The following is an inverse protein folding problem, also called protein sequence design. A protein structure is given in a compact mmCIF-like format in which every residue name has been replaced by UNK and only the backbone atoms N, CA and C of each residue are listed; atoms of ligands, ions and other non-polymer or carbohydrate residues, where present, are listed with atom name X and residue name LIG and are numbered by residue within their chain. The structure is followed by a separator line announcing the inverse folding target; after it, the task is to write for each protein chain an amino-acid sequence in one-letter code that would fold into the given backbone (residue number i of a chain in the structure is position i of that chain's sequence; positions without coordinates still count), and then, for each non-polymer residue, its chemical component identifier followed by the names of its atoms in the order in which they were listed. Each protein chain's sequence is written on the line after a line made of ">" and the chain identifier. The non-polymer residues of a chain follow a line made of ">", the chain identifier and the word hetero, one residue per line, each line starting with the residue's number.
data_IF_080886756091
#
_entry.id   IF_080886756091
#
_cell.length_a   1.000
_cell.length_b   1.000
_cell.length_c   1.000
_cell.angle_alpha   90.00
_cell.angle_beta   90.00
_cell.angle_gamma   90.00
#
_symmetry.space_group_name_H-M   'P 1'
#
loop_
_entity.id
_entity.type
_entity.pdbx_description
1 polymer ?
#
# COMPACT_ATOMS: atom_id res chain seq x y z
N UNK A 1 -24.52 -13.69 -13.17
CA UNK A 1 -24.70 -12.52 -14.43
C UNK A 1 -24.15 -11.39 -14.25
N UNK A 2 -22.73 -11.05 -13.91
CA UNK A 2 -21.68 -9.93 -14.15
C UNK A 2 -20.84 -9.92 -15.63
N UNK A 3 -20.80 -11.26 -15.76
CA UNK A 3 -20.12 -11.71 -17.72
C UNK A 3 -20.56 -10.85 -18.75
N UNK A 4 -21.89 -10.73 -18.27
CA UNK A 4 -22.81 -10.41 -19.45
C UNK A 4 -22.32 -9.14 -19.99
N UNK A 5 -22.32 -7.91 -18.88
CA UNK A 5 -22.36 -6.95 -19.31
C UNK A 5 -20.63 -6.45 -19.86
N UNK A 6 -20.06 -7.04 -19.78
CA UNK A 6 -18.38 -6.45 -20.62
C UNK A 6 -18.51 -7.11 -21.93
N UNK A 7 -18.84 -7.39 -22.19
CA UNK A 7 -19.06 -7.88 -23.86
C UNK A 7 -20.12 -6.78 -24.22
N UNK A 8 -20.66 -6.55 -24.25
CA UNK A 8 -21.94 -5.32 -24.50
C UNK A 8 -20.90 -3.66 -24.81
N UNK A 9 -20.12 -2.91 -23.62
CA UNK A 9 -19.39 -1.99 -23.95
C UNK A 9 -18.25 -2.00 -24.92
N UNK A 10 -17.48 -3.12 -25.22
CA UNK A 10 -16.72 -3.18 -26.19
C UNK A 10 -17.22 -3.25 -27.75
N UNK A 11 -19.18 -3.77 -27.40
CA UNK A 11 -19.33 -3.57 -29.88
C UNK A 11 -19.91 -2.48 -29.30
N UNK A 12 -20.25 -1.47 -28.58
CA UNK A 12 -20.62 0.11 -28.76
C UNK A 12 -18.98 0.56 -29.07
N UNK A 13 -17.92 0.77 -28.24
CA UNK A 13 -16.79 1.43 -28.86
C UNK A 13 -16.69 0.70 -30.67
N UNK A 14 -16.53 -0.42 -30.86
CA UNK A 14 -16.14 -0.77 -32.18
C UNK A 14 -17.53 0.02 -33.34
N UNK A 15 -18.63 -0.23 -33.10
CA UNK A 15 -19.34 0.48 -34.15
C UNK A 15 -19.03 1.90 -34.33
N UNK A 16 -18.41 2.81 -32.76
CA UNK A 16 -18.28 4.01 -33.33
C UNK A 16 -17.26 4.48 -33.96
N UNK A 17 -15.96 3.11 -33.72
CA UNK A 17 -15.01 3.85 -34.68
C UNK A 17 -15.20 3.25 -36.28
N UNK A 18 -16.14 2.65 -36.57
CA UNK A 18 -16.78 1.90 -37.74
C UNK A 18 -17.28 3.40 -38.89
N UNK A 19 -17.99 4.05 -38.13
CA UNK A 19 -18.72 5.53 -38.25
C UNK A 19 -18.23 6.37 -38.68
N UNK A 20 -16.72 6.43 -38.28
CA UNK A 20 -15.75 7.66 -38.67
C UNK A 20 -14.96 7.43 -39.72
N UNK A 21 -14.61 6.41 -40.19
CA UNK A 21 -14.11 6.31 -41.33
C UNK A 21 -14.90 5.74 -42.56
N UNK A 22 -16.05 6.62 -42.65
CA UNK A 22 -17.17 6.87 -43.94
C UNK A 22 -16.99 7.72 -44.44
N UNK A 23 -16.70 8.65 -43.85
CA UNK A 23 -16.99 10.11 -44.75
C UNK A 23 -15.46 11.05 -44.83
N UNK A 24 -14.34 10.11 -45.42
CA UNK A 24 -13.50 10.65 -46.83
C UNK A 24 -13.42 10.25 -47.50
N UNK A 25 -14.70 9.80 -48.62
CA UNK A 25 -14.27 10.10 -50.28
C UNK A 25 -14.91 11.20 -50.82
N UNK A 26 -13.85 11.64 -51.70
CA UNK A 26 -14.47 12.66 -52.89
C UNK A 26 -14.27 14.27 -52.14
N UNK A 27 -13.20 14.51 -53.04
CA UNK A 27 -12.92 15.59 -54.00
C UNK A 27 -11.51 15.86 -54.40
N UNK A 28 -10.61 15.52 -55.35
CA UNK A 28 -10.32 16.01 -56.69
C UNK A 28 -10.16 17.79 -56.64
N UNK A 29 -9.21 18.42 -56.69
CA UNK A 29 -8.19 19.38 -57.83
C UNK A 29 -7.08 19.46 -57.82
N UNK A 30 -5.74 19.31 -58.38
CA UNK A 30 -5.01 20.59 -58.97
C UNK A 30 -4.57 21.74 -58.23
N UNK A 31 -3.54 21.37 -57.92
CA UNK A 31 -2.56 22.53 -58.75
C UNK A 31 -1.23 22.29 -58.53
N UNK A 32 0.02 22.31 -59.12
CA UNK A 32 1.14 21.81 -59.11
C UNK A 32 2.50 22.89 -58.77
N UNK A 33 3.70 22.12 -58.51
CA UNK A 33 5.10 22.79 -58.72
C UNK A 33 6.09 23.40 -57.13
N UNK A 34 7.29 23.22 -57.25
CA UNK A 34 8.29 22.57 -57.17
C UNK A 34 9.45 22.60 -56.44
N UNK A 35 10.60 21.84 -56.65
CA UNK A 35 11.49 21.39 -55.85
C UNK A 35 12.11 21.67 -54.26
N UNK A 36 12.85 20.72 -54.31
CA UNK A 36 13.89 20.85 -53.38
C UNK A 36 14.73 19.85 -52.40
N UNK A 37 15.18 18.84 -52.89
CA UNK A 37 15.96 18.01 -52.11
C UNK A 37 17.07 18.60 -51.87
N UNK A 38 17.70 18.84 -49.99
CA UNK A 38 18.96 18.65 -49.60
C UNK A 38 18.96 17.75 -48.37
N UNK A 39 19.82 16.50 -48.30
CA UNK A 39 20.11 15.94 -47.55
C UNK A 39 20.96 16.76 -46.42
N UNK A 40 21.07 16.24 -45.08
CA UNK A 40 21.58 16.36 -44.07
C UNK A 40 22.77 15.75 -43.86
N UNK A 41 24.42 15.85 -43.72
CA UNK A 41 25.23 14.80 -43.34
C UNK A 41 25.95 15.88 -42.33
N UNK A 42 26.17 15.62 -41.18
CA UNK A 42 27.90 15.28 -40.37
C UNK A 42 28.59 16.36 -40.21
N UNK A 43 29.16 16.72 -38.83
CA UNK A 43 30.38 16.86 -38.33
C UNK A 43 30.62 18.12 -37.64
N UNK A 44 31.01 18.80 -36.57
CA UNK A 44 32.16 19.15 -36.04
C UNK A 44 32.13 19.41 -34.76
N UNK A 45 33.02 18.51 -34.30
CA UNK A 45 33.07 18.83 -32.51
C UNK A 45 34.17 20.44 -32.64
N UNK A 46 34.31 21.27 -31.46
CA UNK A 46 35.93 21.73 -30.98
C UNK A 46 35.43 22.58 -29.99
N UNK A 47 36.33 22.40 -28.76
CA UNK A 47 37.42 22.67 -28.09
C UNK A 47 36.91 24.72 -27.74
N UNK A 48 37.12 24.90 -26.23
CA UNK A 48 37.61 25.94 -25.63
C UNK A 48 38.32 25.49 -24.44
N UNK A 49 39.75 25.71 -24.16
CA UNK A 49 40.45 25.61 -23.10
C UNK A 49 40.72 26.72 -22.24
N UNK A 50 40.78 26.51 -20.72
CA UNK A 50 41.10 27.44 -19.59
C UNK A 50 41.70 28.66 -19.32
N UNK A 51 41.97 28.79 -18.59
CA UNK A 51 42.77 29.80 -17.42
C UNK A 51 41.89 30.37 -15.62
N UNK A 52 42.64 29.78 -15.08
CA UNK A 52 43.77 30.11 -13.50
C UNK A 52 42.77 30.92 -12.87
N UNK A 53 42.64 30.55 -11.41
CA UNK A 53 43.29 31.45 -10.38
C UNK A 53 43.26 30.32 -8.89
N UNK A 54 44.95 30.70 -7.90
CA UNK A 54 45.16 29.62 -7.28
C UNK A 54 45.47 30.70 -5.93
N UNK A 55 44.96 30.26 -4.90
CA UNK A 55 45.32 30.80 -3.95
C UNK A 55 45.12 30.08 -2.36
N UNK A 56 46.63 29.96 -1.90
CA UNK A 56 46.85 28.88 -0.90
C UNK A 56 46.47 28.63 0.87
N UNK A 57 46.71 27.51 1.16
CA UNK A 57 47.22 27.34 2.52
C UNK A 57 46.49 27.32 3.75
N UNK A 58 46.15 26.07 4.46
CA UNK A 58 46.24 25.80 5.77
C UNK A 58 45.48 26.30 6.92
N UNK A 59 44.66 25.39 8.01
CA UNK A 59 44.75 25.31 8.97
C UNK A 59 44.52 23.85 9.85
N UNK A 60 45.56 23.20 10.22
CA UNK A 60 44.97 21.66 10.91
C UNK A 60 44.75 21.99 12.53
N UNK A 61 43.87 21.11 12.96
CA UNK A 61 43.80 20.59 14.28
C UNK A 61 43.06 21.84 14.90
N UNK A 62 41.40 20.69 15.55
CA UNK A 62 41.13 20.01 16.67
C UNK A 62 40.33 18.79 16.75
N UNK A 63 41.01 17.47 17.40
CA UNK A 63 40.40 16.55 17.29
C UNK A 63 39.02 16.63 18.52
N UNK A 64 38.21 15.61 18.55
CA UNK A 64 36.81 16.03 19.56
C UNK A 64 35.52 14.55 19.10
N UNK A 65 36.30 13.80 19.17
CA UNK A 65 34.81 12.26 19.34
C UNK A 65 34.42 12.00 18.52
N UNK A 66 34.52 11.62 17.38
CA UNK A 66 33.54 10.80 16.66
C UNK A 66 33.37 9.14 16.80
N UNK A 67 32.16 9.24 17.97
CA UNK A 67 31.85 7.68 18.03
C UNK A 67 31.61 6.65 17.03
N UNK A 68 32.42 6.04 16.81
CA UNK A 68 32.26 4.94 15.60
C UNK A 68 31.42 4.10 15.91
N UNK A 69 29.97 4.29 15.87
CA UNK A 69 29.40 3.42 15.00
C UNK A 69 29.38 1.89 14.17
N UNK A 70 29.83 0.75 15.07
CA UNK A 70 30.61 -0.76 14.09
C UNK A 70 29.77 -0.97 13.28
N UNK A 71 29.69 -0.55 11.81
CA UNK A 71 29.70 -1.07 10.69
C UNK A 71 29.29 -2.66 10.65
N UNK A 72 28.26 -3.70 11.19
CA UNK A 72 28.82 -5.29 11.24
C UNK A 72 27.12 -5.61 11.18
N UNK A 73 26.71 -6.38 9.98
CA UNK A 73 25.77 -7.09 10.03
C UNK A 73 23.98 -6.62 10.17
N UNK A 74 23.69 -5.99 9.17
CA UNK A 74 22.07 -5.86 8.89
C UNK A 74 21.87 -7.32 8.63
N UNK A 75 21.57 -8.39 9.30
CA UNK A 75 20.40 -9.15 8.59
C UNK A 75 20.04 -9.64 7.43
N UNK A 76 20.22 -10.39 6.29
CA UNK A 76 19.70 -10.43 5.39
C UNK A 76 18.29 -11.31 5.32
N UNK A 77 16.99 -10.60 5.70
CA UNK A 77 16.00 -11.14 5.47
C UNK A 77 15.85 -12.29 4.54
N UNK A 78 15.64 -13.20 4.43
CA UNK A 78 15.31 -14.86 3.96
C UNK A 78 14.13 -14.64 3.19
N UNK A 79 14.24 -13.95 1.57
CA UNK A 79 13.10 -13.47 1.30
C UNK A 79 12.39 -15.07 0.15
N UNK A 80 13.25 -16.23 0.51
CA UNK A 80 12.33 -17.48 0.28
C UNK A 80 10.91 -17.35 1.09
N UNK A 81 9.95 -17.12 -0.06
CA UNK A 81 8.65 -17.96 0.43
C UNK A 81 7.83 -16.70 0.45
N UNK A 82 8.29 -15.44 1.28
CA UNK A 82 7.39 -14.33 2.23
C UNK A 82 6.87 -13.34 0.58
N UNK A 83 5.68 -12.97 0.67
CA UNK A 83 4.84 -12.17 0.04
C UNK A 83 6.12 -10.34 -0.63
N UNK A 84 5.99 -9.86 -1.31
CA UNK A 84 6.24 -8.49 -1.85
C UNK A 84 5.97 -7.24 -0.52
N UNK A 85 4.28 -7.73 -0.38
CA UNK A 85 3.41 -6.73 0.78
C UNK A 85 4.16 -6.84 1.89
N UNK A 86 4.40 -8.11 2.71
CA UNK A 86 5.01 -8.38 3.94
C UNK A 86 6.87 -8.28 4.10
N UNK A 87 7.43 -8.18 3.25
CA UNK A 87 8.55 -7.46 2.90
C UNK A 87 8.57 -5.95 3.04
N UNK A 88 8.11 -5.38 2.26
CA UNK A 88 7.63 -3.54 2.39
C UNK A 88 7.21 -3.53 3.80
N UNK A 89 6.63 -4.06 4.37
CA UNK A 89 5.95 -3.80 6.05
C UNK A 89 7.11 -3.90 6.96
N UNK A 90 7.75 -4.95 6.87
CA UNK A 90 8.72 -5.61 7.66
C UNK A 90 10.03 -4.53 7.33
N UNK A 91 10.17 -3.76 5.88
CA UNK A 91 11.28 -2.75 5.90
C UNK A 91 10.93 -1.35 5.56
N UNK A 92 9.55 -1.03 6.07
CA UNK A 92 9.50 0.69 5.98
C UNK A 92 10.18 1.40 6.81
N UNK A 93 11.12 1.25 7.79
CA UNK A 93 12.25 1.99 8.22
C UNK A 93 13.07 2.21 7.06
N UNK A 94 13.63 1.24 6.70
CA UNK A 94 14.11 1.28 5.33
C UNK A 94 13.71 2.33 4.38
N UNK A 95 12.63 2.02 3.82
CA UNK A 95 12.13 2.73 2.78
C UNK A 95 11.76 4.37 3.45
N UNK A 96 11.86 4.67 4.39
CA UNK A 96 12.01 5.58 4.12
C UNK A 96 13.15 6.55 4.51
N UNK A 97 14.36 6.06 4.67
CA UNK A 97 15.62 6.19 4.25
C UNK A 97 16.48 5.80 3.52
N UNK A 98 16.50 4.66 2.74
CA UNK A 98 17.56 4.24 1.68
C UNK A 98 16.93 2.50 1.80
N UNK A 99 15.90 2.91 0.29
CA UNK A 99 15.02 1.71 -0.24
C UNK A 99 15.92 0.56 -0.78
N UNK A 100 17.42 1.56 -1.60
CA UNK A 100 17.90 0.37 -2.54
C UNK A 100 18.59 -0.69 -1.45
N UNK A 101 18.49 -1.17 -0.05
CA UNK A 101 19.14 -2.23 0.69
C UNK A 101 18.27 -2.99 0.85
N UNK A 102 16.83 -2.89 0.27
CA UNK A 102 15.63 -4.13 0.48
C UNK A 102 15.76 -4.88 -0.49
N UNK A 103 15.78 -6.29 -0.10
CA UNK A 103 15.88 -7.34 -0.91
C UNK A 103 14.18 -7.88 -1.38
N UNK A 104 13.69 -7.61 -2.66
CA UNK A 104 12.61 -8.39 -2.86
C UNK A 104 12.86 -9.55 -3.96
N UNK A 105 12.10 -10.57 -4.13
CA UNK A 105 12.21 -11.66 -5.09
C UNK A 105 12.58 -11.36 -5.94
N UNK A 106 13.44 -12.25 -6.61
CA UNK A 106 14.34 -11.67 -8.06
C UNK A 106 13.53 -11.49 -8.86
N UNK A 107 12.35 -11.76 -9.56
CA UNK A 107 10.98 -11.10 -10.35
C UNK A 107 10.81 -9.92 -10.11
N UNK A 108 11.08 -9.07 -8.91
CA UNK A 108 10.81 -8.34 -8.30
C UNK A 108 11.49 -6.94 -8.56
N UNK A 109 11.12 -5.98 -8.40
CA UNK A 109 12.07 -4.43 -7.70
C UNK A 109 10.81 -3.18 -7.58
N UNK A 110 11.64 -2.73 -6.50
CA UNK A 110 11.04 -0.96 -5.99
C UNK A 110 11.84 -0.32 -7.38
N UNK A 111 10.90 0.50 -7.82
CA UNK A 111 10.20 1.14 -9.16
C UNK A 111 10.47 2.80 -7.98
N UNK A 112 9.80 3.01 -7.71
CA UNK A 112 9.46 4.53 -6.91
C UNK A 112 9.03 4.08 -4.98
N UNK A 113 9.22 5.27 -4.86
CA UNK A 113 8.92 5.56 -3.14
C UNK A 113 8.52 7.08 -3.22
N UNK A 114 7.57 6.88 -2.88
CA UNK A 114 6.73 8.70 -2.25
C UNK A 114 6.86 8.28 -0.47
N UNK A 115 7.00 9.12 0.36
CA UNK A 115 6.77 9.89 1.67
C UNK A 115 6.12 10.72 2.10
N UNK A 116 5.11 10.74 3.05
CA UNK A 116 4.37 12.33 3.13
C UNK A 116 3.54 11.82 4.30
N UNK A 117 2.89 12.49 5.03
CA UNK A 117 1.83 12.84 6.07
C UNK A 117 0.14 12.30 4.93
N UNK A 118 -0.21 11.66 5.51
CA UNK A 118 -1.58 11.40 4.62
C UNK A 118 -2.63 11.35 5.26
N UNK A 119 -2.68 10.76 6.51
CA UNK A 119 -3.75 10.90 7.67
C UNK A 119 -3.48 11.76 8.26
N UNK A 120 -3.99 11.89 9.63
CA UNK A 120 -4.61 13.07 10.62
C UNK A 120 -3.27 12.45 11.73
N UNK A 121 -2.22 11.50 11.09
CA UNK A 121 -1.10 11.70 12.61
C UNK A 121 0.24 12.59 12.38
N UNK A 122 1.16 12.83 12.99
CA UNK A 122 2.37 13.28 12.50
C UNK A 122 3.63 12.68 11.70
N UNK A 123 3.15 11.26 12.06
CA UNK A 123 3.74 10.21 10.65
C UNK A 123 3.89 9.96 9.42
N UNK A 124 5.58 9.62 9.15
CA UNK A 124 5.10 9.35 7.26
C UNK A 124 4.78 8.00 6.80
N UNK A 125 3.69 8.34 6.20
CA UNK A 125 3.19 7.60 5.15
C UNK A 125 4.18 7.27 4.23
N UNK A 126 3.73 5.90 3.41
CA UNK A 126 4.55 5.74 2.42
C UNK A 126 3.57 4.92 1.59
N UNK A 127 3.81 5.56 -0.05
CA UNK A 127 3.42 4.86 -1.85
C UNK A 127 4.95 4.20 -2.05
N UNK A 128 4.76 3.23 -2.49
CA UNK A 128 5.58 2.10 -2.83
C UNK A 128 5.66 1.50 -4.41
N UNK A 129 5.84 2.52 -5.08
CA UNK A 129 5.38 1.07 -6.63
C UNK A 129 6.60 -0.18 -6.98
N UNK A 130 6.07 -1.22 -7.02
CA UNK A 130 7.15 -2.27 -7.13
C UNK A 130 7.09 -2.45 -8.52
N UNK A 131 8.07 -3.02 -9.60
CA UNK A 131 7.60 -3.08 -10.97
C UNK A 131 8.36 -4.70 -10.55
N UNK A 132 7.33 -5.91 -11.48
CA UNK A 132 7.95 -6.59 -11.87
C UNK A 132 8.78 -7.25 -12.71
N UNK A 133 9.97 -7.57 -13.09
CA UNK A 133 10.55 -7.72 -13.66
C UNK A 133 10.62 -8.20 -15.18
N UNK A 134 10.38 -7.20 -16.17
CA UNK A 134 9.93 -7.35 -17.56
C UNK A 134 9.48 -8.43 -18.55
N UNK A 135 8.71 -8.38 -18.83
CA UNK A 135 8.79 -9.08 -20.40
C UNK A 135 7.26 -9.66 -21.13
N UNK A 136 6.40 -9.95 -20.15
CA UNK A 136 5.33 -10.91 -20.70
C UNK A 136 3.88 -10.46 -20.52
N UNK A 137 3.44 -9.15 -19.40
CA UNK A 137 1.86 -9.12 -19.37
C UNK A 137 2.12 -7.84 -19.16
N UNK A 138 0.71 -6.89 -18.95
CA UNK A 138 0.19 -5.70 -18.98
C UNK A 138 -0.55 -5.17 -17.59
N UNK A 139 0.17 -6.46 -16.66
CA UNK A 139 0.34 -5.54 -15.51
C UNK A 139 1.28 -5.93 -14.62
N UNK A 140 2.89 -5.24 -14.91
CA UNK A 140 3.85 -5.57 -14.23
C UNK A 140 4.44 -3.90 -13.40
N UNK A 141 3.35 -4.00 -13.07
CA UNK A 141 3.49 -2.83 -11.49
C UNK A 141 2.47 -3.02 -11.14
N UNK A 142 2.96 -2.73 -9.82
CA UNK A 142 1.93 -2.70 -8.41
C UNK A 142 2.05 -1.20 -7.28
N UNK A 143 1.03 -0.93 -7.51
CA UNK A 143 1.57 0.43 -6.42
C UNK A 143 0.63 -0.54 -4.50
N UNK A 144 1.83 0.03 -4.22
CA UNK A 144 1.73 -0.48 -2.39
C UNK A 144 1.23 1.09 -1.69
N UNK A 145 0.41 1.30 -0.17
CA UNK A 145 0.46 2.49 0.26
C UNK A 145 0.71 1.69 1.61
N UNK A 146 1.63 2.16 2.69
CA UNK A 146 1.71 1.85 3.60
C UNK A 146 1.26 2.76 4.44
N UNK A 147 0.11 2.88 5.37
CA UNK A 147 -0.17 3.93 6.42
C UNK A 147 0.29 3.30 7.68
N UNK A 148 1.05 4.35 8.40
CA UNK A 148 1.75 4.28 9.54
C UNK A 148 0.60 3.87 11.00
N UNK A 149 1.03 3.20 11.86
CA UNK A 149 -0.20 2.67 12.61
C UNK A 149 0.65 2.96 14.18
N UNK A 150 -0.70 3.01 15.56
CA UNK A 150 -0.03 3.33 16.38
C UNK A 150 0.39 2.91 17.47
N UNK A 151 1.48 1.91 16.52
CA UNK A 151 2.10 0.42 16.95
C UNK A 151 3.69 0.96 16.59
N UNK A 152 3.78 1.93 16.10
CA UNK A 152 5.03 2.36 15.53
C UNK A 152 5.29 1.53 13.99
N UNK A 153 4.62 1.00 13.65
CA UNK A 153 4.64 0.01 12.57
C UNK A 153 3.86 0.70 11.20
N UNK A 154 3.30 0.03 9.97
CA UNK A 154 2.81 0.23 9.09
C UNK A 154 1.91 -1.12 8.51
N UNK A 155 0.59 -0.39 8.41
CA UNK A 155 -0.57 -1.24 7.65
C UNK A 155 -0.72 -1.18 6.20
N UNK A 156 -0.98 -2.12 5.23
CA UNK A 156 -1.38 -2.21 4.07
C UNK A 156 -2.48 -1.06 3.67
N UNK A 157 -2.67 -0.47 2.67
CA UNK A 157 -3.83 0.28 2.62
C UNK A 157 -4.28 0.20 1.20
N UNK A 158 -3.36 0.13 0.16
CA UNK A 158 -3.61 -0.33 -1.43
C UNK A 158 -2.26 -1.56 -1.42
N UNK A 159 -2.69 -2.15 -2.57
CA UNK A 159 -2.31 -3.88 -3.22
C UNK A 159 -2.98 -3.70 -4.34
N UNK A 160 -2.80 -2.90 -5.56
CA UNK A 160 -3.34 -2.92 -6.62
C UNK A 160 -2.37 -2.64 -7.65
N UNK A 161 -2.69 -2.85 -9.21
CA UNK A 161 -1.99 -3.20 -10.38
C UNK A 161 -2.49 -2.01 -11.30
N UNK A 162 -3.89 -1.22 -10.93
CA UNK A 162 -4.65 -0.82 -11.62
C UNK A 162 -4.43 0.75 -11.68
N UNK A 163 -3.93 1.20 -11.03
CA UNK A 163 -3.24 2.85 -10.52
C UNK A 163 -2.37 3.18 -11.39
N UNK A 164 -0.99 2.23 -11.58
CA UNK A 164 0.38 2.70 -11.75
C UNK A 164 0.29 1.43 -12.92
N UNK A 165 -0.05 2.53 -14.54
CA UNK A 165 0.75 1.85 -15.36
C UNK A 165 1.90 1.07 -15.88
N UNK A 166 2.04 -0.29 -16.60
CA UNK A 166 3.18 -0.83 -16.84
C UNK A 166 3.90 0.08 -17.86
N UNK A 167 5.21 -0.29 -17.64
CA UNK A 167 6.15 0.40 -18.57
C UNK A 167 5.95 0.93 -20.29
N UNK A 168 5.27 -0.42 -21.00
CA UNK A 168 4.86 -0.36 -22.27
C UNK A 168 3.29 0.08 -22.73
N UNK A 169 2.52 0.42 -21.80
CA UNK A 169 0.94 1.26 -21.65
C UNK A 169 1.05 2.44 -22.22
N UNK A 170 2.77 2.99 -21.96
CA UNK A 170 2.22 4.60 -23.01
C UNK A 170 2.47 4.37 -24.30
N UNK A 171 1.94 3.55 -24.81
CA UNK A 171 2.22 3.47 -26.62
C UNK A 171 3.74 3.79 -27.48
N UNK A 172 3.79 4.48 -28.28
CA UNK A 172 4.60 5.16 -28.79
C UNK A 172 6.01 5.80 -27.75
N UNK A 173 4.68 6.40 -26.81
CA UNK A 173 5.70 7.52 -26.10
C UNK A 173 6.94 6.35 -25.00
N UNK A 174 6.47 4.96 -25.02
CA UNK A 174 6.76 4.11 -23.83
C UNK A 174 6.57 3.93 -22.60
N UNK A 175 7.01 4.15 -21.39
CA UNK A 175 6.54 4.47 -20.09
C UNK A 175 5.66 5.40 -20.00
N UNK A 176 4.79 4.93 -19.53
CA UNK A 176 3.43 6.05 -18.80
C UNK A 176 3.68 6.44 -17.96
N UNK A 177 4.21 5.73 -17.00
CA UNK A 177 4.15 6.44 -15.34
C UNK A 177 5.23 7.94 -15.38
N UNK A 178 4.52 8.37 -14.52
CA UNK A 178 5.00 10.16 -14.31
C UNK A 178 5.17 10.27 -12.77
N UNK A 179 5.38 9.36 -11.85
CA UNK A 179 5.50 9.29 -10.59
C UNK A 179 3.97 9.15 -9.54
N UNK A 180 4.66 9.16 -8.38
CA UNK A 180 3.49 9.02 -7.42
C UNK A 180 4.43 10.25 -6.36
N UNK A 181 3.53 10.50 -5.66
CA UNK A 181 4.09 12.20 -4.67
C UNK A 181 2.73 11.63 -3.32
N UNK A 182 3.45 12.09 -2.20
CA UNK A 182 2.15 12.16 -0.51
C UNK A 182 3.11 13.68 -0.43
N UNK A 183 1.90 14.54 -0.51
CA UNK A 183 1.91 16.19 0.08
C UNK A 183 0.49 16.39 0.26
N UNK A 184 0.56 17.53 1.19
CA UNK A 184 -0.41 18.23 2.09
C UNK A 184 -1.66 17.73 2.28
N UNK A 185 -1.50 16.12 2.74
CA UNK A 185 -2.30 14.42 3.15
C UNK A 185 -3.36 14.21 1.70
N UNK A 186 -2.01 14.06 0.51
CA UNK A 186 -3.15 13.72 -0.46
C UNK A 186 -1.79 12.97 -0.77
N UNK A 187 -2.51 11.46 -1.72
CA UNK A 187 -1.68 10.73 -2.52
C UNK A 187 -1.87 11.16 -3.76
N UNK A 188 -0.87 11.48 -4.85
CA UNK A 188 -1.49 12.20 -6.21
C UNK A 188 -0.37 10.63 -6.83
N UNK A 189 -1.17 10.58 -7.60
CA UNK A 189 -0.68 9.21 -8.79
C UNK A 189 -0.60 9.96 -10.32
N UNK A 190 0.37 9.92 -11.50
CA UNK A 190 0.23 10.09 -12.08
C UNK A 190 0.51 9.28 -13.54
N UNK A 191 -0.30 9.51 -15.02
CA UNK A 191 0.34 8.80 -16.02
C UNK A 191 0.30 9.30 -17.15
N UNK A 192 1.05 9.17 -17.91
CA UNK A 192 1.26 10.26 -19.41
C UNK A 192 1.38 9.77 -20.53
N UNK A 193 0.99 9.35 -21.42
CA UNK A 193 1.56 8.51 -22.77
C UNK A 193 1.09 8.92 -23.70
N UNK A 194 1.00 8.01 -25.15
CA UNK A 194 0.32 8.56 -26.46
C UNK A 194 1.19 8.36 -27.35
N UNK A 195 1.01 9.21 -28.45
CA UNK A 195 1.90 9.57 -29.80
C UNK A 195 1.56 11.12 -30.40
N UNK A 196 1.16 11.09 -31.19
CA UNK A 196 0.89 12.55 -31.84
C UNK A 196 -0.21 13.24 -30.90
N UNK A 197 -1.00 12.40 -30.48
CA UNK A 197 -2.27 12.31 -29.46
C UNK A 197 -1.34 12.11 -28.17
N UNK A 198 -1.10 12.85 -27.59
CA UNK A 198 -1.11 12.77 -25.77
C UNK A 198 -2.40 12.51 -24.95
N UNK A 199 -1.77 11.52 -24.13
CA UNK A 199 -3.07 11.44 -22.81
C UNK A 199 -2.40 11.29 -21.38
N UNK A 200 -3.13 11.99 -20.56
CA UNK A 200 -2.36 11.90 -19.32
C UNK A 200 -3.87 11.64 -18.42
N UNK A 201 -3.34 11.03 -17.24
CA UNK A 201 -4.02 11.10 -15.83
C UNK A 201 -3.17 11.83 -14.18
N UNK A 202 -4.17 12.12 -13.81
CA UNK A 202 -3.77 12.43 -12.43
C UNK A 202 -4.36 12.41 -11.73
N UNK A 203 -4.39 11.02 -10.40
CA UNK A 203 -5.70 11.12 -9.72
C UNK A 203 -4.91 11.35 -8.09
N UNK A 204 -5.95 11.84 -7.62
CA UNK A 204 -5.40 12.46 -6.01
C UNK A 204 -6.63 11.78 -5.23
N UNK A 205 -5.80 11.06 -3.72
CA UNK A 205 -6.72 10.51 -3.30
C UNK A 205 -6.34 10.91 -1.52
N UNK A 206 -7.14 11.27 -0.58
CA UNK A 206 -7.24 11.42 0.33
C UNK A 206 -7.93 10.71 1.25
N UNK A 207 -7.58 10.62 2.64
CA UNK A 207 -8.18 10.26 3.60
C UNK A 207 -8.89 10.56 4.63
N UNK A 208 -10.51 9.83 4.18
CA UNK A 208 -12.09 10.42 4.83
C UNK A 208 -12.29 9.56 5.40
N UNK A 209 -12.92 9.59 6.41
CA UNK A 209 -13.73 8.16 6.95
C UNK A 209 -12.78 7.18 7.74
N UNK A 210 -11.47 7.03 7.41
CA UNK A 210 -10.34 6.05 7.86
C UNK A 210 -9.92 5.03 6.16
N UNK A 211 -10.98 6.05 5.24
CA UNK A 211 -10.54 5.45 3.67
C UNK A 211 -9.41 6.32 2.77
N UNK A 212 -9.05 5.92 2.25
CA UNK A 212 -8.78 6.30 1.15
C UNK A 212 -9.69 6.52 -0.26
N UNK A 213 -10.39 8.01 -0.17
CA UNK A 213 -10.57 8.13 -1.73
C UNK A 213 -10.71 9.27 -2.44
N UNK A 214 -10.74 8.66 -3.72
CA UNK A 214 -10.61 9.50 -5.09
C UNK A 214 -11.21 10.40 -4.52
N UNK A 215 -10.76 11.74 -4.75
CA UNK A 215 -11.21 13.06 -4.42
C UNK A 215 -11.09 13.76 -5.65
N UNK A 216 -10.30 13.77 -6.40
CA UNK A 216 -9.70 14.25 -7.66
C UNK A 216 -9.51 13.00 -8.59
N UNK A 217 -9.88 13.60 -9.94
CA UNK A 217 -9.41 13.21 -11.19
C UNK A 217 -8.94 14.28 -12.24
N UNK A 218 -8.35 14.53 -13.19
CA UNK A 218 -7.55 14.99 -14.19
C UNK A 218 -7.10 14.32 -15.40
N UNK A 219 -7.88 14.57 -16.40
CA UNK A 219 -7.50 13.67 -17.72
C UNK A 219 -7.45 14.77 -18.68
N UNK A 220 -5.69 14.58 -18.99
CA UNK A 220 -5.60 15.50 -20.31
C UNK A 220 -5.92 14.62 -21.82
N UNK A 221 -6.12 15.63 -22.57
CA UNK A 221 -5.99 14.44 -23.88
C UNK A 221 -5.58 15.67 -25.03
N UNK A 222 -4.48 15.79 -25.48
CA UNK A 222 -3.95 16.76 -26.47
C UNK A 222 -3.14 16.37 -27.28
N UNK A 223 -3.43 17.00 -28.69
CA UNK A 223 -3.05 16.75 -29.65
C UNK A 223 -1.88 17.38 -30.38
N UNK A 224 -0.82 16.89 -30.74
CA UNK A 224 0.80 17.38 -31.12
C UNK A 224 0.14 18.11 -32.57
N UNK A 225 -0.52 17.75 -33.63
CA UNK A 225 -0.71 17.83 -34.48
C UNK A 225 -1.76 18.98 -34.66
N UNK A 226 -2.29 19.36 -33.72
CA UNK A 226 -2.96 20.74 -34.04
C UNK A 226 -2.44 21.46 -32.69
N UNK A 227 -1.89 21.27 -32.26
CA UNK A 227 -1.36 22.09 -30.90
C UNK A 227 -2.44 22.65 -29.54
N UNK A 228 -3.48 21.78 -29.61
CA UNK A 228 -4.51 21.87 -29.09
C UNK A 228 -5.04 20.74 -28.18
N UNK A 229 -5.58 21.27 -26.97
CA UNK A 229 -6.00 19.47 -26.36
C UNK A 229 -7.22 20.40 -25.10
N UNK A 230 -7.82 19.20 -24.67
CA UNK A 230 -8.60 19.52 -22.71
C UNK A 230 -7.86 19.05 -21.88
N UNK A 231 -8.14 19.57 -20.91
CA UNK A 231 -8.45 19.28 -19.85
C UNK A 231 -9.31 19.05 -19.13
N UNK A 232 -9.94 17.77 -18.75
CA UNK A 232 -11.08 17.54 -17.66
C UNK A 232 -10.89 17.30 -16.67
N UNK A 233 -11.42 18.17 -15.45
CA UNK A 233 -11.39 18.07 -14.21
C UNK A 233 -12.54 17.65 -13.52
N UNK A 234 -12.14 16.45 -12.77
CA UNK A 234 -13.52 15.89 -11.87
C UNK A 234 -13.24 16.06 -9.99
N UNK A 235 -13.68 17.12 -9.61
CA UNK A 235 -13.46 17.05 -8.34
C UNK A 235 -15.27 16.15 -7.68
N UNK A 236 -14.91 15.30 -7.13
CA UNK A 236 -15.88 14.25 -6.73
C UNK A 236 -16.02 14.45 -4.89
N UNK A 237 -15.79 15.57 -4.20
CA UNK A 237 -15.99 16.39 -3.15
C UNK A 237 -17.30 17.60 -3.24
N UNK A 238 -16.82 18.32 -4.40
CA UNK A 238 -17.82 19.39 -4.76
C UNK A 238 -18.64 18.60 -5.99
N UNK A 239 -18.39 17.53 -6.55
CA UNK A 239 -19.37 16.69 -7.25
C UNK A 239 -19.57 17.87 -8.53
N UNK A 240 -18.38 18.32 -8.61
CA UNK A 240 -18.09 19.32 -10.31
C UNK A 240 -17.02 18.96 -11.13
N UNK A 241 -17.60 18.94 -12.07
CA UNK A 241 -16.17 18.54 -13.34
C UNK A 241 -16.33 20.14 -14.39
N UNK A 242 -14.96 20.26 -14.96
CA UNK A 242 -14.83 21.61 -15.15
C UNK A 242 -14.06 20.86 -16.65
N UNK A 243 -13.87 21.33 -17.92
CA UNK A 243 -13.33 21.13 -18.67
C UNK A 243 -12.49 22.32 -19.84
N UNK A 244 -11.15 22.30 -19.69
CA UNK A 244 -10.55 23.68 -19.90
C UNK A 244 -9.78 23.14 -21.69
N UNK A 245 -9.38 24.25 -22.42
CA UNK A 245 -9.33 24.13 -23.78
C UNK A 245 -7.36 24.48 -23.02
N UNK A 246 -7.38 23.78 -23.95
CA UNK A 246 -5.31 23.95 -23.37
C UNK A 246 -4.74 24.30 -25.19
N UNK A 247 -4.36 25.50 -25.25
CA UNK A 247 -3.33 25.86 -26.47
C UNK A 247 -1.87 26.04 -25.88
N UNK A 248 -0.94 25.59 -26.80
CA UNK A 248 0.10 25.90 -25.56
C UNK A 248 0.64 26.82 -24.77
N UNK A 249 1.32 26.07 -23.70
CA UNK A 249 2.94 26.51 -23.37
C UNK A 249 3.58 25.88 -22.51
N UNK A 250 4.53 25.56 -23.39
CA UNK A 250 6.20 24.94 -23.14
C UNK A 250 5.63 23.44 -23.58
N UNK A 251 7.35 23.07 -24.37
CA UNK A 251 7.70 21.55 -25.42
C UNK A 251 7.84 20.69 -24.74
N UNK A 252 7.32 20.61 -23.06
CA UNK A 252 7.72 19.36 -22.42
C UNK A 252 6.41 18.54 -21.63
N UNK A 253 5.03 19.22 -22.11
CA UNK A 253 4.08 18.48 -21.73
C UNK A 253 3.75 18.14 -20.19
N UNK A 254 4.38 17.65 -19.52
CA UNK A 254 4.40 17.84 -17.68
C UNK A 254 3.58 19.28 -17.05
N UNK A 255 3.64 20.31 -18.15
CA UNK A 255 3.44 21.37 -17.66
C UNK A 255 1.99 22.08 -17.70
N UNK A 256 1.78 21.41 -18.70
CA UNK A 256 0.04 22.05 -19.22
C UNK A 256 -1.02 21.71 -17.77
N UNK A 257 -0.96 21.14 -16.73
CA UNK A 257 -1.77 20.72 -15.98
C UNK A 257 -1.42 21.75 -14.72
N UNK A 258 -0.81 22.84 -14.70
CA UNK A 258 -0.51 23.82 -14.20
C UNK A 258 -0.39 25.32 -14.77
N UNK A 259 -0.93 25.02 -16.11
CA UNK A 259 -0.66 26.78 -17.31
C UNK A 259 -2.12 27.45 -16.66
N UNK A 260 -1.68 28.33 -16.18
CA UNK A 260 -3.00 29.59 -15.78
C UNK A 260 -3.60 29.93 -17.51
N UNK A 261 -3.40 29.55 -18.58
CA UNK A 261 -4.23 29.88 -19.98
C UNK A 261 -5.08 29.07 -20.11
N UNK A 262 -6.23 29.38 -19.11
CA UNK A 262 -7.94 27.78 -19.02
C UNK A 262 -8.94 28.85 -19.39
N UNK A 263 -9.26 28.73 -20.52
CA UNK A 263 -10.97 29.11 -20.57
C UNK A 263 -11.41 27.64 -20.64
N UNK A 264 -12.07 28.27 -19.60
CA UNK A 264 -13.73 27.08 -19.15
C UNK A 264 -14.16 27.10 -20.51
N UNK A 265 -14.53 25.40 -20.44
CA UNK A 265 -15.43 25.47 -22.03
C UNK A 265 -16.55 24.49 -21.17
N UNK A 266 -16.31 23.96 -20.32
CA UNK A 266 -17.74 23.46 -19.53
C UNK A 266 -17.92 23.65 -18.15
N UNK A 267 -18.61 23.26 -17.29
CA UNK A 267 -18.80 23.55 -16.12
C UNK A 267 -20.00 22.83 -15.65
N UNK A 268 -20.66 21.60 -15.06
CA UNK A 268 -21.05 20.63 -15.07
C UNK A 268 -21.24 19.94 -13.54
N UNK A 269 -22.14 20.14 -12.95
CA UNK A 269 -22.80 19.45 -11.51
C UNK A 269 -23.20 18.34 -12.14
N UNK A 270 -22.77 17.11 -11.41
CA UNK A 270 -23.07 15.76 -11.60
C UNK A 270 -23.96 15.05 -10.30
N UNK A 271 -24.93 14.35 -10.03
CA UNK A 271 -25.28 13.73 -9.68
C UNK A 271 -25.06 12.30 -9.44
N UNK A 272 -25.03 11.78 -8.19
CA UNK A 272 -24.28 10.33 -7.54
C UNK A 272 -24.01 8.82 -8.59
N UNK A 273 -24.01 9.43 -9.76
CA UNK A 273 -24.15 8.05 -11.18
C UNK A 273 -22.79 7.60 -11.53
N UNK A 274 -21.48 8.30 -10.81
CA UNK A 274 -19.91 7.79 -11.13
C UNK A 274 -19.48 7.27 -9.74
N UNK A 275 -19.37 6.36 -10.49
CA UNK A 275 -18.68 5.11 -9.04
C UNK A 275 -17.96 5.86 -8.18
N UNK A 276 -18.22 6.52 -6.86
CA UNK A 276 -16.77 6.70 -6.48
C UNK A 276 -15.44 5.36 -5.91
N UNK A 277 -14.56 5.88 -6.13
CA UNK A 277 -13.40 4.53 -6.39
C UNK A 277 -12.55 5.14 -4.87
N UNK A 278 -12.63 4.10 -3.84
CA UNK A 278 -12.01 4.33 -1.92
C UNK A 278 -11.53 2.86 -2.24
N UNK A 279 -10.14 2.64 -1.57
CA UNK A 279 -9.48 1.82 -0.54
C UNK A 279 -9.75 1.83 0.81
N UNK A 280 -9.92 0.63 1.57
CA UNK A 280 -9.80 0.30 2.65
C UNK A 280 -8.44 -0.26 3.27
N UNK A 281 -8.35 -0.18 4.22
CA UNK A 281 -6.82 -0.78 4.60
C UNK A 281 -6.79 -2.41 4.91
N UNK A 282 -6.05 -2.99 4.24
CA UNK A 282 -5.99 -4.19 3.97
C UNK A 282 -5.08 -5.40 4.86
N UNK A 283 -5.63 -4.59 5.99
CA UNK A 283 -5.27 -5.56 7.51
C UNK A 283 -5.97 -6.80 7.28
N UNK A 284 -5.10 -7.96 6.44
CA UNK A 284 -4.98 -8.98 7.16
C UNK A 284 -4.91 -9.69 8.29
N UNK A 285 -5.04 -8.93 9.56
CA UNK A 285 -4.77 -8.71 11.10
C UNK A 285 -5.60 -9.56 11.62
N UNK A 286 -5.35 -10.57 12.29
CA UNK A 286 -6.22 -11.22 13.16
C UNK A 286 -6.33 -10.40 13.88
N UNK A 287 -7.71 -9.51 14.81
CA UNK A 287 -7.89 -8.85 16.24
C UNK A 287 -8.69 -9.91 16.52
N UNK A 288 -8.39 -10.03 18.64
CA UNK A 288 -8.72 -10.66 19.36
C UNK A 288 -9.59 -9.69 20.05
N UNK A 289 -11.15 -9.48 20.12
CA UNK A 289 -11.79 -8.92 20.57
C UNK A 289 -12.68 -9.78 21.84
N UNK A 290 -13.07 -8.87 22.56
CA UNK A 290 -13.93 -9.54 23.56
C UNK A 290 -15.85 -10.19 23.13
N UNK A 291 -16.13 -9.29 22.26
CA UNK A 291 -17.54 -9.97 21.85
C UNK A 291 -18.29 -8.95 20.44
N UNK A 292 -17.24 -8.82 19.35
CA UNK A 292 -18.03 -8.35 18.16
C UNK A 292 -18.05 -9.34 17.14
N UNK A 293 -19.40 -9.79 16.95
CA UNK A 293 -19.89 -10.49 15.85
C UNK A 293 -20.28 -9.46 14.95
N UNK A 294 -19.30 -9.48 14.18
CA UNK A 294 -19.99 -8.66 12.48
C UNK A 294 -18.45 -7.54 11.94
N UNK A 295 -17.35 -7.74 12.77
CA UNK A 295 -15.99 -7.01 12.54
C UNK A 295 -15.53 -8.13 11.49
N UNK A 296 -15.15 -7.17 10.42
CA UNK A 296 -14.34 -8.52 9.60
C UNK A 296 -13.26 -8.19 9.91
N UNK A 297 -12.56 -10.29 9.90
CA UNK A 297 -11.12 -10.07 10.45
C UNK A 297 -10.73 -10.48 12.13
N UNK A 298 -11.77 -9.97 12.78
CA UNK A 298 -11.93 -10.02 14.40
C UNK A 298 -12.43 -11.39 14.61
N UNK A 299 -11.35 -12.35 15.72
CA UNK A 299 -11.50 -14.02 16.69
C UNK A 299 -12.59 -13.29 17.57
N UNK A 300 -13.47 -13.80 18.52
CA UNK A 300 -13.46 -13.95 19.81
C UNK A 300 -13.92 -14.96 20.83
N UNK A 301 -13.53 -14.76 22.08
CA UNK A 301 -14.14 -15.66 22.83
C UNK A 301 -15.33 -16.29 23.02
N UNK A 302 -15.87 -17.67 22.53
CA UNK A 302 -17.01 -18.10 22.35
C UNK A 302 -17.35 -18.32 21.10
N UNK A 303 -16.52 -17.98 19.86
CA UNK A 303 -16.77 -17.88 18.70
C UNK A 303 -16.68 -18.86 18.08
N UNK A 304 -18.02 -19.91 17.50
CA UNK A 304 -18.23 -21.15 17.28
C UNK A 304 -16.96 -21.50 15.89
N UNK A 305 -16.77 -22.83 15.84
CA UNK A 305 -15.00 -23.24 15.04
C UNK A 305 -15.50 -22.98 13.94
N UNK A 306 -16.59 -23.39 13.48
CA UNK A 306 -17.35 -22.79 12.13
C UNK A 306 -17.07 -21.70 11.15
N UNK A 307 -17.37 -21.14 11.99
CA UNK A 307 -17.22 -19.46 12.05
C UNK A 307 -15.53 -18.86 12.04
N UNK A 308 -14.77 -19.56 13.07
CA UNK A 308 -13.50 -19.45 12.85
C UNK A 308 -12.81 -19.83 11.58
N UNK A 309 -13.51 -20.99 11.41
CA UNK A 309 -12.73 -21.79 10.22
C UNK A 309 -13.22 -20.53 8.48
N UNK A 310 -14.48 -19.93 8.42
CA UNK A 310 -15.00 -19.28 7.37
C UNK A 310 -13.52 -17.73 7.67
N UNK A 311 -13.86 -17.20 8.52
CA UNK A 311 -13.00 -16.17 8.84
C UNK A 311 -11.62 -16.35 8.35
N UNK A 312 -10.83 -17.32 9.08
CA UNK A 312 -9.37 -17.60 8.70
C UNK A 312 -9.12 -17.77 7.32
N UNK A 313 -9.98 -18.56 6.57
CA UNK A 313 -10.39 -18.60 4.94
C UNK A 313 -10.78 -17.01 3.98
N UNK A 314 -11.47 -16.21 4.81
CA UNK A 314 -11.57 -14.98 4.19
C UNK A 314 -10.48 -14.01 4.38
N UNK A 315 -9.99 -14.26 5.23
CA UNK A 315 -8.36 -13.43 5.98
C UNK A 315 -7.20 -14.12 4.90
N UNK A 316 -7.31 -15.62 4.38
CA UNK A 316 -6.32 -16.04 3.87
C UNK A 316 -5.24 -16.48 4.83
N UNK A 317 -5.33 -16.56 6.01
CA UNK A 317 -4.92 -17.85 7.50
C UNK A 317 -4.70 -18.63 7.05
N UNK A 318 -3.60 -19.42 6.98
CA UNK A 318 -3.32 -21.14 6.67
C UNK A 318 -3.45 -21.62 8.57
N UNK A 319 -4.12 -22.45 8.17
CA UNK A 319 -4.20 -23.26 9.76
C UNK A 319 -2.46 -24.51 9.56
N UNK A 320 -1.90 -24.72 10.53
CA UNK A 320 -0.69 -25.21 10.11
C UNK A 320 -0.85 -26.69 10.79
N UNK A 321 -1.39 -26.71 11.65
CA UNK A 321 -1.96 -28.05 12.27
C UNK A 321 -3.08 -27.64 13.57
N UNK A 322 -4.18 -29.06 13.41
CA UNK A 322 -4.87 -28.83 14.35
C UNK A 322 -5.03 -30.16 15.05
N UNK A 323 -5.06 -29.95 16.44
CA UNK A 323 -5.23 -30.99 17.39
C UNK A 323 -6.05 -31.16 18.22
N UNK A 324 -6.08 -32.64 18.82
CA UNK A 324 -7.57 -32.85 20.07
C UNK A 324 -6.45 -32.88 21.63
N UNK A 325 -6.33 -32.61 22.11
CA UNK A 325 -6.07 -32.70 23.54
C UNK A 325 -6.11 -34.33 24.18
N UNK A 326 -5.48 -34.87 24.00
CA UNK A 326 -5.35 -36.29 24.79
C UNK A 326 -5.00 -36.76 25.71
N UNK A 327 -4.07 -35.53 26.55
CA UNK A 327 -2.91 -35.69 27.79
C UNK A 327 -3.18 -36.98 28.77
N UNK A 328 -4.37 -36.30 28.87
CA UNK A 328 -5.11 -37.19 30.58
C UNK A 328 -6.60 -36.93 30.44
N UNK A 329 -7.07 -38.49 31.07
CA UNK A 329 -8.58 -37.89 30.89
C UNK A 329 -9.38 -37.34 31.67
N UNK A 330 -8.13 -36.66 32.86
CA UNK A 330 -8.14 -36.24 34.36
C UNK A 330 -8.28 -34.40 33.89
N UNK A 331 -7.34 -34.18 32.81
CA UNK A 331 -6.92 -32.76 32.69
C UNK A 331 -8.25 -32.04 31.85
N UNK A 332 -8.40 -30.95 32.67
CA UNK A 332 -9.74 -30.28 32.35
C UNK A 332 -10.12 -29.67 30.95
N UNK A 333 -9.13 -29.70 30.43
CA UNK A 333 -8.64 -29.76 28.88
C UNK A 333 -8.85 -30.60 28.05
N UNK A 334 -8.40 -32.21 29.00
CA UNK A 334 -8.89 -33.54 27.89
C UNK A 334 -10.38 -33.52 27.03
N UNK A 335 -10.28 -33.45 25.22
CA UNK A 335 -10.85 -33.62 24.42
C UNK A 335 -11.17 -32.29 23.79
N UNK A 336 -10.45 -31.01 24.32
CA UNK A 336 -10.39 -29.96 23.98
C UNK A 336 -9.41 -30.00 22.19
N UNK A 337 -10.12 -29.18 21.89
CA UNK A 337 -9.26 -29.21 20.15
C UNK A 337 -8.47 -27.80 19.89
N UNK A 338 -7.85 -27.61 19.42
CA UNK A 338 -6.35 -26.87 18.88
C UNK A 338 -6.34 -26.22 17.59
N UNK A 339 -6.41 -24.95 17.12
CA UNK A 339 -5.99 -24.52 15.75
C UNK A 339 -4.46 -23.86 15.87
N UNK A 340 -3.29 -24.04 15.55
CA UNK A 340 -2.15 -23.43 15.17
C UNK A 340 -1.83 -22.81 14.45
N UNK A 341 -1.37 -21.94 14.44
CA UNK A 341 -1.42 -20.58 13.00
C UNK A 341 0.22 -20.06 13.07
N UNK A 342 1.04 -19.38 12.34
CA UNK A 342 1.88 -19.00 12.83
C UNK A 342 2.26 -18.37 13.91
N UNK A 343 1.57 -17.52 14.17
CA UNK A 343 1.68 -16.42 14.93
C UNK A 343 0.62 -16.44 16.79
N UNK A 344 -0.42 -17.04 16.35
CA UNK A 344 -0.95 -17.47 17.71
C UNK A 344 -1.60 -19.25 17.31
N UNK A 345 -2.76 -19.67 18.62
CA UNK A 345 -3.43 -20.36 18.36
C UNK A 345 -4.63 -20.51 19.36
N UNK A 346 -5.60 -21.37 19.02
CA UNK A 346 -7.01 -20.97 19.03
C UNK A 346 -6.82 -22.45 19.89
N UNK A 347 -7.89 -22.37 20.98
CA UNK A 347 -8.42 -23.65 21.72
C UNK A 347 -9.72 -23.45 21.71
N UNK A 348 -10.15 -24.58 21.53
CA UNK A 348 -11.69 -24.82 21.38
C UNK A 348 -12.33 -26.00 22.73
N UNK A 349 -13.46 -25.24 23.12
CA UNK A 349 -14.11 -26.28 24.46
C UNK A 349 -14.20 -27.20 23.54
N UNK A 350 -15.23 -28.63 24.30
CA UNK A 350 -15.76 -29.61 24.03
C UNK A 350 -17.47 -29.48 22.83
N UNK A 351 -17.54 -28.00 22.78
CA UNK A 351 -18.80 -27.57 22.52
C UNK A 351 -18.46 -27.11 21.08
N UNK A 352 -17.02 -26.87 20.49
CA UNK A 352 -16.85 -26.69 19.70
C UNK A 352 -16.78 -24.41 19.67
N UNK A 353 -16.71 -23.93 20.91
CA UNK A 353 -16.31 -22.50 20.59
C UNK A 353 -15.39 -22.27 21.24
N UNK A 354 -14.54 -21.16 20.99
CA UNK A 354 -13.61 -20.42 21.26
C UNK A 354 -13.05 -20.54 22.84
N UNK A 355 -12.35 -21.47 23.61
CA UNK A 355 -12.35 -20.92 24.88
C UNK A 355 -10.53 -20.46 25.61
N UNK A 356 -9.78 -20.45 24.10
CA UNK A 356 -8.30 -19.61 24.89
C UNK A 356 -7.85 -19.18 23.28
N UNK A 357 -7.44 -17.64 23.17
CA UNK A 357 -6.74 -17.63 22.20
C UNK A 357 -4.76 -17.43 22.94
N UNK A 358 -4.39 -17.91 22.02
CA UNK A 358 -2.33 -17.33 22.64
C UNK A 358 -2.13 -16.90 21.55
N UNK A 359 -1.82 -16.00 21.85
CA UNK A 359 -0.40 -14.94 20.80
C UNK A 359 0.60 -15.55 21.24
N UNK A 360 1.58 -15.91 20.61
CA UNK A 360 2.88 -15.86 20.61
C UNK A 360 4.03 -15.48 19.26
N UNK A 361 3.32 -14.68 18.54
CA UNK A 361 3.87 -13.88 17.24
C UNK A 361 3.59 -12.64 17.58
N UNK A 362 3.98 -11.99 16.83
CA UNK A 362 3.64 -10.24 16.47
C UNK A 362 2.58 -9.80 16.20
N UNK A 363 1.49 -10.33 16.91
CA UNK A 363 -0.28 -9.89 17.41
C UNK A 363 -0.18 -8.65 18.27
N UNK A 364 -0.40 -7.68 18.60
CA UNK A 364 -0.58 -6.59 20.22
C UNK A 364 -2.21 -7.24 20.60
N UNK A 365 -2.41 -6.78 21.85
CA UNK A 365 -3.46 -7.06 22.56
C UNK A 365 -4.13 -5.90 22.11
N UNK A 366 -5.56 -5.15 22.49
CA UNK A 366 -6.25 -4.24 22.14
C UNK A 366 -5.95 -3.01 22.37
N UNK A 367 -5.41 -3.40 24.09
CA UNK A 367 -4.71 -2.18 24.45
C UNK A 367 -3.30 -1.78 24.17
N UNK A 368 -2.35 -2.56 22.97
CA UNK A 368 -1.35 -2.17 22.68
C UNK A 368 -0.22 -2.83 23.19
N UNK A 369 -0.34 -3.72 24.35
CA UNK A 369 0.66 -4.65 24.80
C UNK A 369 1.38 -5.42 23.55
N UNK A 370 2.38 -5.70 23.31
CA UNK A 370 3.10 -6.39 22.51
C UNK A 370 4.24 -7.43 22.77
N UNK A 371 4.51 -8.57 22.39
CA UNK A 371 5.52 -9.27 22.55
C UNK A 371 6.86 -8.54 22.38
N UNK A 372 8.21 -8.63 23.51
CA UNK A 372 8.67 -7.83 24.16
C UNK A 372 8.87 -6.18 24.75
N UNK A 373 7.68 -6.42 24.93
CA UNK A 373 7.05 -5.30 26.07
C UNK A 373 7.47 -5.62 27.42
N UNK A 374 7.79 -4.50 28.46
CA UNK A 374 8.40 -4.83 29.65
C UNK A 374 7.10 -4.92 30.71
N UNK A 375 7.60 -5.64 31.57
CA UNK A 375 5.97 -5.58 32.94
C UNK A 375 5.67 -4.03 33.19
N UNK A 376 6.16 -3.21 33.07
CA UNK A 376 5.63 -1.46 33.72
C UNK A 376 5.14 -1.46 32.51
N UNK A 377 5.05 -1.81 31.03
CA UNK A 377 3.84 -1.40 29.81
C UNK A 377 2.57 -1.82 30.37
N UNK A 378 2.71 -3.23 30.74
CA UNK A 378 1.35 -4.47 30.94
C UNK A 378 1.12 -3.52 32.36
N UNK A 379 1.09 -3.37 32.89
CA UNK A 379 1.21 -2.70 34.59
C UNK A 379 0.50 -1.08 34.07
N UNK A 380 0.86 -0.54 33.01
CA UNK A 380 0.20 0.63 32.93
C UNK A 380 -1.09 0.20 31.91
N UNK A 381 -0.78 -0.67 31.10
CA UNK A 381 -2.35 -0.89 30.47
C UNK A 381 -3.30 -1.55 30.87
N UNK A 382 -2.83 -2.37 31.65
CA UNK A 382 -4.09 -3.22 33.07
C UNK A 382 -4.06 -3.02 34.15
N UNK A 383 -3.40 -2.22 34.92
CA UNK A 383 -2.72 -1.82 36.39
C UNK A 383 -2.22 -2.91 37.26
N UNK A 384 -2.55 -2.92 38.26
CA UNK A 384 -1.39 -4.00 39.24
C UNK A 384 -1.88 -4.62 39.91
N UNK A 385 -2.94 -4.73 39.42
CA UNK A 385 -4.43 -6.13 39.99
C UNK A 385 -4.42 -7.32 39.60
N UNK A 386 -3.10 -7.79 39.68
CA UNK A 386 -2.84 -9.13 38.53
C UNK A 386 -2.74 -10.28 39.60
N UNK A 387 -2.67 -11.44 39.62
CA UNK A 387 -2.03 -12.97 40.54
C UNK A 387 -0.67 -13.34 39.62
N UNK A 388 0.20 -13.33 40.40
CA UNK A 388 1.90 -13.63 39.99
C UNK A 388 1.76 -15.15 39.97
N UNK A 389 2.53 -15.79 39.07
CA UNK A 389 3.58 -16.98 39.69
C UNK A 389 4.90 -17.19 38.62
N UNK A 390 5.44 -17.95 39.15
CA UNK A 390 6.82 -17.79 38.49
C UNK A 390 7.23 -19.28 38.58
N UNK A 391 7.82 -19.97 37.50
CA UNK A 391 7.94 -21.01 37.19
C UNK A 391 9.01 -21.41 36.47
N UNK A 392 10.01 -22.13 36.40
CA UNK A 392 10.88 -22.47 35.21
C UNK A 392 12.52 -20.97 34.73
N UNK A 393 12.06 -20.27 35.71
CA UNK A 393 12.47 -18.63 34.96
C UNK A 393 11.36 -17.62 34.44
N UNK A 394 10.62 -18.01 33.85
CA UNK A 394 9.32 -17.25 33.64
C UNK A 394 8.10 -16.85 34.53
N UNK A 395 7.33 -15.69 34.05
CA UNK A 395 6.97 -15.12 35.17
C UNK A 395 5.70 -14.88 34.58
N UNK A 396 4.77 -15.77 34.92
CA UNK A 396 3.09 -15.39 34.53
C UNK A 396 2.20 -14.74 35.56
N UNK A 397 1.31 -13.54 34.65
CA UNK A 397 0.99 -12.47 35.29
C UNK A 397 -0.29 -12.81 34.99
N UNK A 398 -1.75 -12.59 35.62
CA UNK A 398 -3.19 -13.22 35.13
C UNK A 398 -4.29 -12.00 35.65
N UNK A 399 -4.95 -11.45 34.93
CA UNK A 399 -6.11 -10.12 35.51
C UNK A 399 -7.22 -11.21 35.39
N UNK A 400 -8.05 -11.00 36.19
CA UNK A 400 -9.32 -11.26 36.24
C UNK A 400 -10.22 -10.04 35.50
N UNK A 401 -10.76 -10.22 34.06
CA UNK A 401 -11.13 -8.81 33.58
C UNK A 401 -12.91 -9.09 33.96
N UNK A 402 -13.03 -9.38 34.78
CA UNK A 402 -14.86 -9.92 34.77
C UNK A 402 -15.26 -10.74 34.02
N UNK A 403 -15.47 -10.94 33.02
CA UNK A 403 -15.98 -11.70 31.99
C UNK A 403 -15.45 -13.07 31.39
N UNK A 404 -13.59 -12.40 31.60
CA UNK A 404 -13.06 -12.90 30.89
C UNK A 404 -11.46 -13.08 31.80
N UNK A 405 -10.77 -13.75 31.54
CA UNK A 405 -9.03 -13.63 31.37
C UNK A 405 -7.95 -13.47 31.10
N UNK A 406 -7.51 -12.52 31.31
CA UNK A 406 -6.12 -12.14 30.36
C UNK A 406 -5.31 -12.35 31.31
N UNK A 407 -3.92 -12.93 30.46
CA UNK A 407 -2.98 -13.46 31.02
C UNK A 407 -1.33 -13.01 30.16
N UNK A 408 -0.65 -12.79 30.64
CA UNK A 408 0.69 -12.78 30.19
C UNK A 408 2.24 -13.48 30.00
N UNK A 409 3.08 -14.26 30.17
CA UNK A 409 4.39 -14.56 30.24
C UNK A 409 5.17 -13.80 30.10
N UNK A 410 6.26 -13.51 30.57
CA UNK A 410 7.35 -12.87 30.50
C UNK A 410 8.66 -13.72 31.29
N UNK A 411 9.92 -13.10 30.47
CA UNK A 411 11.26 -14.02 30.39
C UNK A 411 11.97 -13.23 31.39
N UNK A 412 12.86 -13.99 31.75
CA UNK A 412 13.91 -13.56 33.31
C UNK A 412 14.17 -12.34 32.91
N UNK A 413 14.70 -11.49 31.75
CA UNK A 413 14.24 -9.83 31.41
C UNK A 413 13.92 -9.39 31.44
N UNK A 414 12.86 -9.46 32.10
CA UNK A 414 11.40 -9.04 31.99
C UNK A 414 10.82 -8.84 30.42
N UNK A 415 10.89 -9.26 29.36
CA UNK A 415 10.22 -9.54 28.35
C UNK A 415 9.15 -10.09 27.90
N UNK A 416 7.68 -9.57 27.50
CA UNK A 416 6.55 -9.87 27.39
C UNK A 416 7.00 -11.52 25.92
N UNK A 417 6.84 -12.69 26.35
CA UNK A 417 6.64 -13.83 25.58
C UNK A 417 5.84 -14.09 24.83
N UNK A 418 4.76 -14.52 25.63
CA UNK A 418 3.41 -14.54 25.20
C UNK A 418 2.32 -13.54 25.83
N UNK A 419 1.20 -13.38 25.01
CA UNK A 419 -0.08 -12.85 25.67
C UNK A 419 -1.32 -13.77 25.51
N UNK A 420 -2.42 -13.72 26.18
CA UNK A 420 -3.92 -15.00 25.95
C UNK A 420 -5.18 -14.55 26.27
N UNK A 421 -6.15 -14.68 25.86
CA UNK A 421 -7.72 -14.25 26.58
C UNK A 421 -8.19 -15.90 26.65
N UNK A 422 -8.49 -15.74 27.85
CA UNK A 422 -9.41 -17.11 28.06
C UNK A 422 -10.70 -16.85 28.52
N UNK A 423 -11.88 -17.72 28.52
CA UNK A 423 -13.30 -17.51 29.09
C UNK A 423 -13.17 -18.21 30.08
N UNK A 424 -13.95 -17.57 31.07
CA UNK A 424 -14.34 -17.73 32.69
C UNK A 424 -14.65 -19.34 32.61
N UNK A 425 -14.16 -20.30 33.04
CA UNK A 425 -14.71 -21.86 33.19
C UNK A 425 -15.97 -21.64 34.47
N UNK A 426 -17.04 -21.48 33.76
CA UNK A 426 -17.61 -22.25 35.11
C UNK A 426 -17.48 -23.57 35.79
N UNK A 427 -16.74 -23.82 36.79
CA UNK A 427 -15.87 -25.30 37.24
C UNK A 427 -16.83 -25.58 37.68
N UNK A 428 -18.24 -26.32 36.85
CA UNK A 428 -19.18 -26.97 37.50
C UNK A 428 -18.75 -28.30 38.56
#
# INVERSE_FOLDING_TARGET
>A
MIKIIKKNCLIIFIILALALLSSCVAKNSEDVDDAGDVKYNNDAEKDVTDKDSEYDRNTEANAGDEEKINSEELAFTEVNGKEVKDILVENAGALLNDYTKIQLPEEYSIFDVSKGILNNDDVLDIAVVVEKTPGLTYEDRQLYVLLSNEQNGYDILIDKNDLVLGSEDGGPFGDPYSGTKIENKTLEIKNYGGSSDRWGTTEKFKMIDGRLKLVEERILAYSNTTASGEIKIIDFLEKTSKTYSVSETNKDGEHLLDSKSIRVIEDVYFDEKKPEKYYEIINEKVFFNKAEYGEKGALYLGMPMEEVERVLNEMNVEILNEIEITSHPDDWNYGNKEFWMKDYHIEFDKKDNIYEIYVHGNIPTERGLKIGDPIEKMEELYGENYKKSTDGGETRFRYDMGDYKFWGIFSEDNKLKIWALARNLDID
#
